data_IF_979065102665
#
_entry.id   IF_979065102665
#
_cell.length_a   1.000
_cell.length_b   1.000
_cell.length_c   1.000
_cell.angle_alpha   90.00
_cell.angle_beta   90.00
_cell.angle_gamma   90.00
#
_symmetry.space_group_name_H-M   'P 1'
#
loop_
_entity.id
_entity.type
_entity.pdbx_description
1 polymer ?
#
# COMPACT_ATOMS: atom_id res chain seq x y z
N UNK A 1 -22.05 -7.83 12.82
CA UNK A 1 -23.05 -8.34 11.53
C UNK A 1 -23.03 -8.49 10.64
N UNK A 2 -22.46 -7.34 9.33
CA UNK A 2 -22.41 -7.79 8.11
C UNK A 2 -20.33 -8.84 7.97
N UNK A 3 -20.16 -8.61 8.47
CA UNK A 3 -18.68 -9.36 8.76
C UNK A 3 -18.72 -10.68 8.46
N UNK A 4 -19.84 -11.34 9.92
CA UNK A 4 -20.25 -12.58 9.92
C UNK A 4 -21.21 -13.11 8.89
N UNK A 5 -22.11 -12.44 8.49
CA UNK A 5 -23.35 -12.99 8.01
C UNK A 5 -23.29 -13.01 6.86
N UNK A 6 -22.58 -12.24 5.92
CA UNK A 6 -22.56 -11.85 4.57
C UNK A 6 -20.72 -12.10 3.74
N UNK A 7 -19.98 -11.51 4.59
CA UNK A 7 -18.41 -11.68 4.05
C UNK A 7 -17.97 -13.29 4.45
N UNK A 8 -17.76 -13.45 5.71
CA UNK A 8 -17.18 -14.87 6.11
C UNK A 8 -17.83 -16.09 5.68
N UNK A 9 -19.47 -16.16 5.35
CA UNK A 9 -19.33 -17.40 4.65
C UNK A 9 -19.08 -17.62 2.66
N UNK A 10 -18.75 -16.39 2.45
CA UNK A 10 -17.82 -16.26 1.17
C UNK A 10 -16.44 -16.49 0.86
N UNK A 11 -16.11 -17.58 0.02
CA UNK A 11 -14.81 -18.20 0.17
C UNK A 11 -13.95 -17.40 -0.10
N UNK A 12 -14.64 -16.52 -1.20
CA UNK A 12 -13.70 -15.26 -2.26
C UNK A 12 -13.88 -14.15 -1.93
N UNK A 13 -14.82 -14.01 -0.72
CA UNK A 13 -14.70 -12.62 -0.13
C UNK A 13 -13.78 -12.35 0.89
N UNK A 14 -13.29 -10.66 1.11
CA UNK A 14 -12.45 -9.94 2.18
C UNK A 14 -13.09 -9.22 2.35
N UNK A 15 -12.81 -8.04 3.43
CA UNK A 15 -13.32 -6.87 4.21
C UNK A 15 -12.22 -6.15 4.69
N UNK A 16 -12.22 -4.83 4.87
CA UNK A 16 -11.56 -4.56 5.24
C UNK A 16 -11.89 -2.86 5.59
N UNK A 17 -11.56 -1.79 6.84
CA UNK A 17 -11.64 -1.08 6.89
C UNK A 17 -10.87 0.08 6.34
N UNK A 18 -11.90 0.92 5.45
CA UNK A 18 -11.01 1.91 5.13
C UNK A 18 -11.12 3.35 5.77
N UNK A 19 -10.27 4.31 5.61
CA UNK A 19 -9.73 5.53 6.74
C UNK A 19 -9.13 6.60 5.29
N UNK A 20 -9.49 7.91 5.78
CA UNK A 20 -8.55 9.08 4.91
C UNK A 20 -7.88 9.47 6.48
N UNK A 21 -6.11 9.30 6.48
CA UNK A 21 -5.44 9.18 7.73
C UNK A 21 -5.48 11.24 7.48
N UNK A 22 -5.94 11.38 8.38
CA UNK A 22 -5.40 13.26 8.78
C UNK A 22 -5.98 13.59 9.93
N UNK A 23 -5.09 14.82 10.21
CA UNK A 23 -4.85 14.83 11.76
C UNK A 23 -6.57 16.25 12.41
N UNK A 24 -7.10 16.50 11.50
CA UNK A 24 -8.51 16.94 11.76
C UNK A 24 -9.40 16.21 11.89
N UNK A 25 -9.26 14.63 11.45
CA UNK A 25 -10.05 14.04 11.66
C UNK A 25 -9.85 12.39 12.64
N UNK A 26 -8.47 12.71 13.53
CA UNK A 26 -8.28 11.68 14.32
C UNK A 26 -8.65 10.80 14.78
N UNK A 27 -9.81 11.27 15.66
CA UNK A 27 -10.97 10.37 16.29
C UNK A 27 -11.99 9.56 15.42
N UNK A 28 -12.34 10.03 14.36
CA UNK A 28 -12.86 9.12 13.19
C UNK A 28 -11.71 7.94 12.75
N UNK A 29 -10.57 8.12 12.66
CA UNK A 29 -9.51 7.12 11.90
C UNK A 29 -8.94 6.54 13.25
N UNK A 30 -9.00 6.86 14.81
CA UNK A 30 -9.23 6.14 16.02
C UNK A 30 -10.05 4.91 16.06
N UNK A 31 -11.55 5.36 16.05
CA UNK A 31 -12.38 4.57 15.68
C UNK A 31 -12.58 3.42 14.40
N UNK A 32 -12.03 3.81 13.27
CA UNK A 32 -11.82 2.89 12.32
C UNK A 32 -11.16 1.90 12.30
N UNK A 33 -9.97 2.36 13.21
CA UNK A 33 -8.62 1.52 13.51
C UNK A 33 -9.43 0.62 14.64
N UNK A 34 -9.97 0.92 15.84
CA UNK A 34 -10.75 0.26 16.64
C UNK A 34 -11.47 -0.99 16.26
N UNK A 35 -12.12 -0.31 15.01
CA UNK A 35 -13.44 -1.33 14.52
C UNK A 35 -12.39 -2.01 13.49
N UNK A 36 -11.38 -2.16 12.96
CA UNK A 36 -10.77 -3.00 12.46
C UNK A 36 -10.13 -4.27 13.22
N UNK A 37 -10.03 -3.75 14.48
CA UNK A 37 -8.91 -4.41 15.70
C UNK A 37 -9.77 -5.38 15.75
N UNK A 38 -11.41 -4.82 16.18
CA UNK A 38 -12.36 -5.87 16.48
C UNK A 38 -12.89 -6.61 15.66
N UNK A 39 -12.91 -6.23 14.03
CA UNK A 39 -13.29 -7.34 13.47
C UNK A 39 -12.30 -8.17 12.55
N UNK A 40 -11.13 -8.45 13.04
CA UNK A 40 -9.56 -8.97 12.94
C UNK A 40 -9.56 -8.65 11.35
N UNK A 41 -9.61 -7.48 10.91
CA UNK A 41 -9.52 -7.28 9.79
C UNK A 41 -8.38 -5.95 9.18
N UNK A 42 -7.75 -5.81 7.92
CA UNK A 42 -6.91 -5.01 8.04
C UNK A 42 -7.67 -3.32 7.81
N UNK A 43 -6.63 -2.30 8.07
CA UNK A 43 -6.81 -0.97 7.91
C UNK A 43 -6.56 -0.21 6.75
N UNK A 44 -7.30 -0.07 5.56
CA UNK A 44 -6.57 0.38 4.76
C UNK A 44 -6.79 2.04 4.09
N UNK A 45 -5.46 3.12 3.87
CA UNK A 45 -5.91 4.52 3.86
C UNK A 45 -4.78 4.61 2.43
N UNK A 46 -5.41 6.48 1.74
CA UNK A 46 -4.69 6.35 0.74
C UNK A 46 -3.61 7.52 1.92
N UNK A 47 -2.53 7.81 1.81
CA UNK A 47 -1.45 8.22 2.36
C UNK A 47 -0.29 9.33 1.81
N UNK A 48 -0.20 9.99 1.04
CA UNK A 48 0.85 10.97 0.69
C UNK A 48 0.83 10.37 -0.67
N UNK A 49 -0.21 10.51 -1.11
CA UNK A 49 -0.11 10.38 -2.72
C UNK A 49 0.19 11.97 -3.29
N UNK A 50 -0.52 12.74 -2.59
CA UNK A 50 0.25 14.21 -3.35
C UNK A 50 0.82 14.90 -2.31
N UNK A 51 1.72 15.81 -2.20
CA UNK A 51 3.03 16.61 -1.32
C UNK A 51 2.00 17.32 -0.58
N UNK A 52 0.82 17.73 -0.50
CA UNK A 52 -0.22 18.62 0.18
C UNK A 52 -1.17 17.79 0.78
N UNK A 53 -0.99 16.77 1.25
CA UNK A 53 -1.51 15.99 2.16
C UNK A 53 -0.65 15.40 3.41
N UNK A 54 0.79 16.16 3.57
CA UNK A 54 1.64 16.77 4.18
C UNK A 54 0.90 17.44 5.52
N UNK A 55 0.46 18.28 5.25
CA UNK A 55 -0.41 19.37 6.00
C UNK A 55 -1.02 18.62 7.27
N UNK A 56 -1.75 17.51 6.56
CA UNK A 56 -2.75 16.60 7.66
C UNK A 56 -1.92 15.64 8.68
N UNK A 57 -0.43 15.36 8.48
CA UNK A 57 0.15 14.47 8.92
C UNK A 57 0.01 12.84 9.22
N UNK A 58 -0.07 12.39 7.84
CA UNK A 58 -0.87 11.15 8.09
C UNK A 58 -0.65 9.85 8.46
N UNK A 59 1.10 10.22 8.45
CA UNK A 59 1.41 9.01 9.44
C UNK A 59 2.14 9.63 10.71
N UNK A 60 2.32 10.23 11.13
CA UNK A 60 1.98 11.09 12.54
C UNK A 60 0.41 10.56 13.06
N UNK A 61 -0.16 11.00 12.85
CA UNK A 61 -1.77 10.29 12.97
C UNK A 61 -2.28 8.90 12.89
N UNK A 62 -1.58 8.46 12.21
CA UNK A 62 -1.68 6.44 12.13
C UNK A 62 -0.75 6.04 12.73
N UNK A 63 0.71 6.57 13.68
CA UNK A 63 1.14 6.26 14.34
C UNK A 63 1.22 6.72 16.13
N UNK A 64 0.13 7.63 16.43
CA UNK A 64 -0.45 7.70 17.62
C UNK A 64 -1.83 7.33 17.96
N UNK A 65 -2.67 6.75 16.45
CA UNK A 65 -3.68 5.95 16.87
C UNK A 65 -3.20 4.37 17.19
N UNK A 66 -1.63 4.12 16.89
CA UNK A 66 -1.62 2.94 17.05
C UNK A 66 -1.38 1.73 15.53
N UNK A 67 -1.57 2.26 14.53
CA UNK A 67 -1.86 1.82 13.29
C UNK A 67 -0.87 0.97 12.82
N UNK A 68 0.49 1.74 13.03
CA UNK A 68 1.65 1.48 12.08
C UNK A 68 2.10 -0.29 12.68
N UNK A 69 1.45 -1.15 11.73
CA UNK A 69 1.84 -2.54 12.01
C UNK A 69 1.53 -3.14 10.41
N UNK A 70 1.36 -4.94 10.62
CA UNK A 70 1.22 -5.31 9.15
C UNK A 70 -0.07 -5.44 8.83
N UNK A 71 -1.36 -4.96 9.91
CA UNK A 71 -2.50 -4.92 9.35
C UNK A 71 -3.07 -3.25 8.63
N UNK A 72 -1.83 -2.78 8.48
CA UNK A 72 -2.35 -1.38 7.95
C UNK A 72 -1.88 -1.65 6.27
N UNK A 73 -2.45 -1.22 5.45
CA UNK A 73 -2.35 -1.18 3.89
C UNK A 73 -2.16 0.34 3.98
N UNK A 74 -1.18 1.02 2.90
CA UNK A 74 -0.80 2.36 2.16
C UNK A 74 -0.98 2.29 1.36
N UNK A 75 -1.78 3.18 0.44
CA UNK A 75 -1.51 3.00 -1.23
C UNK A 75 -1.14 4.79 -1.27
N UNK A 76 -0.21 4.71 -2.32
CA UNK A 76 0.56 5.42 -3.26
C UNK A 76 2.02 5.82 -2.42
N UNK A 77 1.99 6.02 -1.05
CA UNK A 77 3.24 6.15 -0.13
C UNK A 77 4.58 7.02 -1.05
N UNK A 78 4.13 8.11 -1.77
CA UNK A 78 4.95 8.48 -2.78
C UNK A 78 5.90 10.03 -1.95
N UNK A 79 5.23 10.66 -1.22
CA UNK A 79 5.79 11.61 -0.67
C UNK A 79 6.49 11.58 0.31
N UNK A 80 6.93 10.18 1.27
CA UNK A 80 7.42 9.34 2.67
C UNK A 80 8.92 10.18 2.43
N UNK A 81 9.09 10.91 3.67
CA UNK A 81 10.30 11.05 4.15
C UNK A 81 11.48 10.19 4.45
N UNK A 82 12.69 10.00 4.45
CA UNK A 82 13.70 9.02 5.23
C UNK A 82 12.96 8.65 6.39
N UNK A 83 12.86 9.28 7.46
CA UNK A 83 12.41 8.63 8.79
C UNK A 83 11.23 8.06 8.99
N UNK A 84 9.84 8.12 7.52
CA UNK A 84 8.77 7.70 8.00
C UNK A 84 8.85 6.38 6.77
N UNK A 85 9.93 6.33 5.78
CA UNK A 85 10.44 4.93 4.86
C UNK A 85 10.96 4.13 6.31
N UNK A 86 11.88 4.51 7.21
CA UNK A 86 12.28 3.95 8.62
C UNK A 86 11.45 3.18 8.86
N UNK A 87 9.81 4.18 8.99
CA UNK A 87 9.01 4.22 10.24
C UNK A 87 8.01 3.01 10.09
N UNK A 88 8.19 3.01 8.40
CA UNK A 88 7.00 1.74 7.52
C UNK A 88 7.87 0.61 7.45
N UNK A 89 9.16 0.58 7.33
CA UNK A 89 9.91 -0.27 7.57
C UNK A 89 10.11 -1.22 8.78
N UNK A 90 10.01 -0.77 9.89
CA UNK A 90 10.37 -1.05 11.10
C UNK A 90 8.92 -1.56 12.11
N UNK A 91 8.01 -0.70 11.46
CA UNK A 91 6.54 -1.40 11.79
C UNK A 91 6.12 -2.74 10.73
N UNK A 92 6.59 -3.01 9.65
CA UNK A 92 6.33 -4.16 8.67
C UNK A 92 4.82 -3.11 7.76
N UNK A 93 4.82 -2.68 7.93
CA UNK A 93 3.76 -1.76 7.05
C UNK A 93 3.32 -2.48 5.52
N UNK A 94 2.45 -2.67 5.12
CA UNK A 94 2.22 -2.89 3.91
C UNK A 94 1.51 -1.99 3.09
N UNK A 95 2.50 -2.29 1.61
CA UNK A 95 2.21 -1.01 1.11
C UNK A 95 1.85 -1.15 -0.55
N UNK A 96 0.76 -0.49 -0.88
CA UNK A 96 0.35 0.01 -2.43
C UNK A 96 0.76 0.68 -3.74
N UNK A 97 1.96 0.45 -4.82
CA UNK A 97 2.36 0.77 -5.66
C UNK A 97 1.30 0.92 -6.58
N UNK A 98 0.62 2.17 -6.91
CA UNK A 98 -0.44 2.70 -7.94
C UNK A 98 0.29 3.13 -9.15
N UNK A 99 1.18 2.76 -10.00
CA UNK A 99 2.56 3.54 -10.94
C UNK A 99 2.02 4.39 -11.93
N UNK A 100 0.47 3.82 -12.40
CA UNK A 100 0.03 3.92 -13.78
C UNK A 100 -0.97 5.60 -13.30
N UNK A 101 -1.86 4.75 -11.98
CA UNK A 101 -2.52 6.04 -11.56
C UNK A 101 -1.52 7.44 -11.26
N UNK A 102 -0.33 7.41 -10.09
CA UNK A 102 0.73 8.03 -9.92
C UNK A 102 0.65 8.73 -11.31
N UNK A 103 1.34 8.76 -11.87
CA UNK A 103 1.82 9.16 -13.53
C UNK A 103 0.96 9.64 -14.25
N UNK A 104 -0.41 9.09 -14.27
CA UNK A 104 -1.79 9.96 -14.68
C UNK A 104 -1.87 11.31 -14.27
N UNK A 105 -2.01 11.17 -12.76
CA UNK A 105 -2.38 12.20 -11.78
C UNK A 105 -1.03 13.08 -11.60
N UNK A 106 0.41 13.14 -12.21
CA UNK A 106 1.25 13.49 -11.95
C UNK A 106 1.31 13.63 -10.47
N UNK A 107 1.25 12.92 -9.74
CA UNK A 107 1.25 12.38 -8.07
C UNK A 107 3.08 12.17 -7.64
N UNK A 108 3.88 11.67 -8.13
CA UNK A 108 4.93 11.55 -8.27
C UNK A 108 5.00 10.12 -8.36
N UNK A 109 6.50 9.39 -7.87
CA UNK A 109 7.18 8.38 -7.77
C UNK A 109 7.58 7.72 -6.65
N UNK A 110 6.70 6.76 -5.91
CA UNK A 110 7.20 5.94 -5.30
C UNK A 110 8.61 5.17 -5.02
N UNK A 111 9.55 5.67 -3.78
CA UNK A 111 10.92 5.31 -3.55
C UNK A 111 10.89 3.90 -3.50
N UNK A 112 9.82 3.28 -4.46
CA UNK A 112 10.55 1.46 -4.12
C UNK A 112 12.16 1.29 -4.32
N UNK A 113 13.14 1.95 -4.19
CA UNK A 113 14.02 1.50 -4.82
C UNK A 113 14.55 1.48 -2.81
N UNK A 114 14.38 2.78 -2.02
CA UNK A 114 14.11 3.07 -0.66
C UNK A 114 13.51 2.10 -0.03
N UNK A 115 13.16 1.85 -0.22
CA UNK A 115 11.56 0.45 0.60
C UNK A 115 12.03 -1.17 0.26
N UNK A 116 12.49 -0.97 -0.81
CA UNK A 116 12.26 -2.91 -0.79
C UNK A 116 13.89 -3.50 -0.28
N UNK A 117 14.96 -2.72 -0.27
CA UNK A 117 15.93 -3.31 -0.05
C UNK A 117 15.70 -2.89 2.23
N UNK A 118 15.09 -2.48 2.91
CA UNK A 118 14.64 -2.10 4.17
C UNK A 118 13.34 -3.52 4.27
N UNK A 119 13.08 -4.52 3.59
CA UNK A 119 12.29 -5.69 3.73
C UNK A 119 10.61 -5.17 3.35
N UNK A 120 10.31 -4.00 3.08
CA UNK A 120 8.82 -3.24 2.98
C UNK A 120 8.18 -4.33 2.14
N UNK A 121 6.63 -4.35 2.66
CA UNK A 121 6.18 -5.58 1.38
C UNK A 121 5.29 -4.72 0.71
N UNK A 122 5.77 -4.81 -0.93
CA UNK A 122 4.69 -3.65 -1.59
C UNK A 122 3.92 -4.84 -2.66
N UNK A 123 3.18 -4.62 -2.76
CA UNK A 123 2.24 -5.13 -3.77
C UNK A 123 1.91 -4.10 -5.62
N UNK A 124 1.30 -4.82 -6.30
CA UNK A 124 0.76 -3.52 -6.75
C UNK A 124 -0.86 -3.42 -7.23
N UNK A 125 -1.01 -1.92 -7.11
CA UNK A 125 -2.38 -1.40 -7.24
C UNK A 125 -3.23 -0.54 -8.44
N UNK A 126 -3.96 -0.84 -9.20
CA UNK A 126 -4.33 -0.42 -10.44
C UNK A 126 -4.80 1.17 -10.14
N UNK A 127 -5.76 1.49 -8.92
CA UNK A 127 -6.08 2.54 -8.23
C UNK A 127 -7.56 3.16 -9.37
N UNK A 128 -8.47 2.29 -9.24
CA UNK A 128 -9.53 2.42 -10.21
C UNK A 128 -9.81 4.19 -10.52
N UNK A 129 -10.40 3.91 -11.64
CA UNK A 129 -11.12 5.52 -12.49
C UNK A 129 -9.60 6.38 -12.82
N UNK A 130 -8.21 6.40 -12.18
CA UNK A 130 -7.28 7.29 -12.52
C UNK A 130 -6.32 6.48 -13.39
N UNK A 131 -6.77 5.65 -13.82
CA UNK A 131 -5.51 5.14 -15.17
C UNK A 131 -6.23 4.84 -16.44
N UNK A 132 -5.40 4.63 -17.14
CA UNK A 132 -6.16 4.46 -18.92
C UNK A 132 -6.36 3.05 -19.25
N UNK A 133 -6.11 2.13 -18.39
CA UNK A 133 -6.01 0.97 -18.25
C UNK A 133 -5.82 -0.32 -17.40
N UNK A 134 -6.61 -1.38 -17.84
CA UNK A 134 -6.68 -2.54 -16.41
C UNK A 134 -5.25 -3.18 -16.52
N UNK A 135 -4.24 -3.12 -17.57
CA UNK A 135 -3.11 -3.80 -17.42
C UNK A 135 -2.47 -3.84 -16.55
N UNK A 136 -2.15 -5.20 -16.69
CA UNK A 136 -1.00 -5.47 -15.18
C UNK A 136 0.40 -5.74 -15.35
N UNK A 137 0.58 -6.15 -16.81
CA UNK A 137 2.18 -6.17 -17.56
C UNK A 137 2.63 -4.81 -17.57
N UNK A 138 1.34 -3.96 -17.92
CA UNK A 138 1.83 -2.17 -18.05
C UNK A 138 2.21 -1.75 -16.59
N UNK A 139 1.35 -2.26 -15.68
CA UNK A 139 1.93 -1.79 -14.23
C UNK A 139 3.10 -2.47 -13.58
N UNK A 140 3.91 -3.80 -13.82
CA UNK A 140 4.87 -4.06 -13.77
C UNK A 140 6.06 -3.36 -14.93
N UNK A 141 5.70 -3.36 -15.69
CA UNK A 141 6.97 -2.77 -16.74
C UNK A 141 7.25 -1.38 -16.29
N UNK A 142 6.27 -0.18 -15.97
CA UNK A 142 6.08 1.01 -15.21
C UNK A 142 6.66 0.98 -13.84
N UNK A 143 6.64 -0.16 -13.04
CA UNK A 143 7.27 0.05 -11.77
C UNK A 143 8.83 -0.21 -12.22
N UNK A 144 9.47 -0.93 -12.74
CA UNK A 144 10.43 -0.79 -12.82
C UNK A 144 10.98 0.76 -13.67
N UNK A 145 10.11 0.50 -14.81
CA UNK A 145 10.97 1.86 -15.39
C UNK A 145 11.19 2.92 -14.53
N UNK A 146 10.04 3.70 -13.64
CA UNK A 146 10.08 4.51 -13.24
C UNK A 146 11.01 4.74 -12.22
N UNK A 147 11.92 3.62 -11.61
CA UNK A 147 12.73 4.05 -10.71
C UNK A 147 13.96 3.80 -11.36
N UNK A 148 14.20 3.40 -12.58
CA UNK A 148 15.44 3.51 -13.30
C UNK A 148 15.39 4.88 -13.67
N UNK A 149 13.90 5.21 -14.82
CA UNK A 149 14.16 7.30 -14.47
C UNK A 149 14.51 7.85 -13.49
N UNK A 150 13.96 8.02 -12.34
CA UNK A 150 14.66 8.34 -11.10
C UNK A 150 15.37 7.91 -10.67
N UNK A 151 16.15 7.22 -11.02
CA UNK A 151 18.05 6.96 -10.44
C UNK A 151 19.11 7.26 -11.25
N UNK A 152 18.79 6.88 -12.38
CA UNK A 152 19.62 6.79 -13.64
C UNK A 152 20.43 5.18 -13.56
N UNK A 153 19.98 4.43 -12.97
CA UNK A 153 20.48 3.53 -12.23
C UNK A 153 19.49 2.44 -12.69
N UNK A 154 20.12 0.85 -13.84
CA UNK A 154 19.25 0.18 -14.46
C UNK A 154 19.27 -1.31 -13.46
N UNK A 155 20.53 -1.20 -12.44
CA UNK A 155 20.32 -2.62 -11.23
C UNK A 155 19.68 -2.28 -10.08
N UNK A 156 18.85 -0.58 -10.27
CA UNK A 156 18.18 -0.53 -9.11
C UNK A 156 17.00 -1.47 -8.62
N UNK A 157 16.73 -1.69 -7.53
CA UNK A 157 15.38 -2.30 -7.25
C UNK A 157 14.08 -1.49 -7.32
N UNK A 158 13.18 -2.02 -8.26
CA UNK A 158 12.66 -3.42 -8.54
C UNK A 158 13.17 -4.16 -9.29
N UNK A 159 14.25 -5.59 -9.87
CA UNK A 159 14.72 -6.07 -10.91
C UNK A 159 12.74 -7.21 -11.34
N UNK A 160 12.46 -7.42 -12.71
CA UNK A 160 11.54 -8.55 -13.13
C UNK A 160 11.37 -9.64 -12.24
N UNK A 161 12.12 -9.97 -11.10
CA UNK A 161 11.40 -11.29 -10.71
C UNK A 161 11.15 -10.11 -9.60
N UNK A 162 11.57 -9.69 -8.88
CA UNK A 162 10.79 -8.69 -7.46
C UNK A 162 9.39 -7.69 -8.19
N UNK A 163 9.42 -7.73 -9.50
CA UNK A 163 8.18 -7.32 -9.52
C UNK A 163 6.81 -8.27 -10.15
N UNK A 164 7.32 -9.41 -10.26
CA UNK A 164 6.91 -10.78 -10.72
C UNK A 164 6.15 -11.19 -9.33
N UNK A 165 7.20 -10.85 -8.20
CA UNK A 165 6.84 -11.15 -6.76
C UNK A 165 5.66 -9.92 -6.38
N UNK A 166 5.50 -9.02 -6.64
CA UNK A 166 4.95 -7.80 -5.90
C UNK A 166 3.42 -8.34 -6.72
N UNK A 167 3.48 -8.54 -7.90
CA UNK A 167 2.11 -8.48 -8.87
C UNK A 167 1.67 -10.07 -8.30
N UNK A 168 1.96 -11.04 -7.51
CA UNK A 168 2.13 -12.23 -6.87
C UNK A 168 1.50 -12.35 -5.74
N UNK A 169 2.78 -13.27 -5.13
CA UNK A 169 3.02 -13.79 -3.95
C UNK A 169 3.17 -12.54 -2.72
N UNK A 170 3.97 -11.22 -3.08
CA UNK A 170 3.91 -10.10 -2.50
C UNK A 170 2.65 -9.32 -2.36
N UNK A 171 1.80 -9.75 -3.71
CA UNK A 171 0.35 -8.75 -3.20
C UNK A 171 -0.46 -9.54 -2.70
N UNK A 172 -0.28 -10.82 -2.66
CA UNK A 172 -1.39 -11.73 -1.62
C UNK A 172 -0.61 -11.34 -0.29
N UNK A 173 0.88 -11.47 0.22
CA UNK A 173 1.03 -10.97 1.43
C UNK A 173 0.46 -9.33 1.89
N UNK A 174 0.35 -8.49 0.93
CA UNK A 174 0.07 -7.13 1.46
C UNK A 174 -0.95 -6.86 1.73
N UNK A 175 -1.92 -7.96 1.23
CA UNK A 175 -3.20 -8.02 1.55
C UNK A 175 -3.45 -9.56 2.65
N UNK A 176 -2.55 -9.97 2.95
CA UNK A 176 -2.88 -11.18 4.10
C UNK A 176 -4.20 -12.45 3.28
N UNK A 177 -3.18 -12.70 2.24
CA UNK A 177 -3.87 -13.75 1.51
C UNK A 177 -2.98 -14.75 0.83
N UNK A 178 -1.37 -14.96 1.50
CA UNK A 178 -1.05 -15.28 1.19
C UNK A 178 -0.65 -17.05 1.37
N UNK A 179 -1.25 -17.39 2.45
CA UNK A 179 -1.73 -18.97 2.67
C UNK A 179 -3.10 -19.18 1.39
N UNK A 180 -3.64 -18.53 0.65
CA UNK A 180 -4.37 -18.78 0.00
C UNK A 180 -3.80 -18.64 -1.42
N UNK A 181 -3.29 -17.64 -1.86
CA UNK A 181 -2.92 -17.46 -3.03
C UNK A 181 -1.88 -16.73 -3.13
N UNK A 182 -1.23 -16.28 -5.06
CA UNK A 182 -0.04 -15.61 -4.80
C UNK A 182 1.46 -16.84 -5.16
N UNK A 183 1.06 -18.31 -5.18
CA UNK A 183 2.15 -19.04 -5.89
C UNK A 183 1.27 -20.40 -6.08
N UNK A 184 1.93 -21.41 -6.92
CA UNK A 184 1.64 -22.13 -7.13
C UNK A 184 2.88 -23.24 -6.60
N UNK A 185 2.73 -24.39 -5.55
CA UNK A 185 2.88 -24.96 -4.59
C UNK A 185 2.09 -26.48 -4.11
#
# INVERSE_FOLDING_TARGET
KVKKELIDPEPLGAFQIATHAARSAESHNRAHWEAAQELGVMLNSHVLERPEQRADDPIGVLSDIGALGPRLLINHAIHLTDAEVAAVAAHDVRLAHCPLSNMRLGSGIMRLADLGPRGVKVGLGLDGGTNDTSDFHALMKTAIGLQRARTTEATVFPQVHDVLRMATLGGAEVLGLADRVGSLT
#
